data_IF_255116328122
#
_entry.id   IF_255116328122
#
_cell.length_a   1.000
_cell.length_b   1.000
_cell.length_c   1.000
_cell.angle_alpha   90.00
_cell.angle_beta   90.00
_cell.angle_gamma   90.00
#
_symmetry.space_group_name_H-M   'P 1'
#
loop_
_entity.id
_entity.type
_entity.pdbx_description
1 polymer ?
#
# COMPACT_ATOMS: atom_id res chain seq x y z
N UNK A 1 21.14 52.98 -3.26
CA UNK A 1 21.24 51.90 -2.78
C UNK A 1 20.23 51.23 -2.53
N UNK A 2 19.91 50.05 -3.54
CA UNK A 2 20.70 48.74 -3.03
C UNK A 2 20.11 48.50 -1.53
N UNK A 3 18.77 47.73 -1.37
CA UNK A 3 18.56 46.35 -0.75
C UNK A 3 17.99 45.01 -1.47
N UNK A 4 18.58 44.84 -2.21
CA UNK A 4 19.13 42.86 -1.86
C UNK A 4 17.52 42.33 -1.69
N UNK A 5 17.39 41.38 -2.87
CA UNK A 5 17.11 39.98 -3.23
C UNK A 5 16.79 38.89 -2.17
N UNK A 6 15.84 38.15 -2.00
CA UNK A 6 15.73 36.57 -1.43
C UNK A 6 14.69 36.62 -0.16
N UNK A 7 13.29 36.34 -0.36
CA UNK A 7 13.07 35.00 -0.42
C UNK A 7 12.18 34.80 -1.24
N UNK A 8 12.20 34.46 -2.23
CA UNK A 8 10.87 33.72 -3.37
C UNK A 8 9.74 32.63 -2.66
N UNK A 9 8.82 33.58 -2.21
CA UNK A 9 7.70 33.05 -1.90
C UNK A 9 7.38 31.38 -2.77
N UNK A 10 7.79 30.61 -1.96
CA UNK A 10 7.35 29.29 -2.85
C UNK A 10 6.12 29.17 -2.72
N UNK A 11 5.30 29.33 -3.66
CA UNK A 11 3.66 29.22 -4.54
C UNK A 11 3.52 27.55 -4.50
N UNK A 12 3.70 26.68 -3.91
CA UNK A 12 2.84 25.73 -3.42
C UNK A 12 1.43 25.92 -3.62
N UNK A 13 0.74 25.88 -4.89
CA UNK A 13 -0.54 25.80 -4.85
C UNK A 13 -0.96 24.62 -4.35
N UNK A 14 -1.76 24.14 -3.68
CA UNK A 14 -2.52 23.03 -2.79
C UNK A 14 -3.28 22.17 -3.62
N UNK A 15 -1.78 21.89 -4.56
CA UNK A 15 -2.19 20.32 -5.70
C UNK A 15 -1.32 19.42 -4.89
N UNK A 16 -1.78 18.20 -4.83
CA UNK A 16 -1.90 16.93 -3.73
C UNK A 16 -0.29 16.82 -3.90
N UNK A 17 -0.38 16.72 -2.09
CA UNK A 17 1.18 15.87 -1.50
C UNK A 17 1.16 14.51 -1.51
N UNK A 18 1.70 13.44 -2.02
CA UNK A 18 1.96 12.59 -1.97
C UNK A 18 3.53 12.50 -0.77
N UNK A 19 3.32 11.82 -0.04
CA UNK A 19 4.16 11.15 1.15
C UNK A 19 4.97 9.58 0.31
N UNK A 20 5.69 9.28 -0.37
CA UNK A 20 6.65 8.23 -0.81
C UNK A 20 7.78 8.29 0.16
N UNK A 21 8.24 6.99 0.80
CA UNK A 21 9.27 6.99 1.89
C UNK A 21 9.44 8.20 3.18
N UNK A 22 8.29 8.46 3.28
CA UNK A 22 7.89 9.69 4.65
C UNK A 22 8.68 10.40 3.99
N UNK A 23 8.66 11.05 2.59
CA UNK A 23 9.19 12.44 2.34
C UNK A 23 7.76 12.37 1.62
N UNK A 24 7.71 14.27 1.70
CA UNK A 24 6.43 14.44 0.84
C UNK A 24 6.84 15.45 -0.50
N UNK A 25 5.98 14.67 -1.31
CA UNK A 25 6.27 15.34 -2.67
C UNK A 25 5.34 16.22 -3.13
N UNK A 26 5.09 17.27 -3.97
CA UNK A 26 4.01 17.59 -4.39
C UNK A 26 4.01 16.89 -5.70
N UNK A 27 2.86 16.45 -6.46
CA UNK A 27 2.31 15.81 -7.37
C UNK A 27 2.48 15.87 -8.56
N UNK A 28 2.58 17.68 -8.77
CA UNK A 28 3.00 18.47 -9.98
C UNK A 28 4.48 18.31 -10.11
N UNK A 29 5.24 18.03 -9.16
CA UNK A 29 6.62 17.98 -9.76
C UNK A 29 6.84 16.70 -10.16
N UNK A 30 6.53 15.81 -9.81
CA UNK A 30 6.51 14.24 -10.28
C UNK A 30 6.41 14.02 -11.90
N UNK A 31 7.42 13.08 -12.54
CA UNK A 31 7.30 12.87 -13.64
C UNK A 31 6.25 12.08 -14.43
N UNK A 32 5.41 12.11 -15.43
CA UNK A 32 4.54 10.91 -15.45
C UNK A 32 4.79 9.51 -15.47
N UNK A 33 6.26 8.90 -15.57
CA UNK A 33 6.99 7.99 -15.48
C UNK A 33 6.54 7.52 -13.67
N UNK A 34 7.18 8.49 -13.13
CA UNK A 34 6.74 8.78 -11.88
C UNK A 34 5.19 7.85 -11.08
N UNK A 35 4.70 8.88 -11.82
CA UNK A 35 3.22 8.85 -11.35
C UNK A 35 2.47 7.31 -11.83
N UNK A 36 2.70 6.98 -13.38
CA UNK A 36 2.54 5.78 -13.15
C UNK A 36 3.05 4.83 -12.82
N UNK A 37 4.26 4.80 -12.16
CA UNK A 37 4.89 3.07 -11.34
C UNK A 37 3.95 3.43 -9.89
N UNK A 38 3.45 4.91 -9.29
CA UNK A 38 2.70 4.67 -8.19
C UNK A 38 1.84 4.40 -8.44
N UNK A 39 0.50 4.62 -9.16
CA UNK A 39 -0.31 3.83 -9.67
C UNK A 39 -0.06 2.51 -9.79
N UNK A 40 0.94 1.77 -10.53
CA UNK A 40 1.06 0.18 -10.44
C UNK A 40 1.32 -0.27 -9.07
N UNK A 41 2.08 0.12 -8.10
CA UNK A 41 2.00 0.17 -6.92
C UNK A 41 0.75 -0.20 -6.55
N UNK A 42 0.41 1.14 -5.81
CA UNK A 42 -1.08 0.92 -5.56
C UNK A 42 -2.17 -0.20 -6.12
N UNK A 43 -2.24 -0.36 -7.02
CA UNK A 43 -3.07 -1.41 -7.57
C UNK A 43 -2.20 -3.11 -7.36
N UNK A 44 -0.96 -2.84 -7.02
CA UNK A 44 -0.38 -4.41 -6.57
C UNK A 44 -0.54 -4.19 -5.57
N UNK A 45 -0.49 -3.50 -4.43
CA UNK A 45 -0.35 -3.34 -3.09
C UNK A 45 -2.11 -4.04 -2.86
N UNK A 46 -3.15 -3.19 -3.54
CA UNK A 46 -4.83 -3.78 -3.09
C UNK A 46 -4.82 -5.63 -3.93
N UNK A 47 -3.78 -5.99 -4.66
CA UNK A 47 -4.59 -7.06 -4.61
C UNK A 47 -3.33 -8.12 -3.98
N UNK A 48 -2.30 -7.42 -3.13
CA UNK A 48 -1.78 -8.34 -2.16
C UNK A 48 -2.73 -8.43 -1.13
N UNK A 49 -3.58 -6.80 -0.57
CA UNK A 49 -4.15 -7.09 0.14
C UNK A 49 -5.62 -8.09 -0.25
N UNK A 50 -5.72 -8.12 -1.22
CA UNK A 50 -6.94 -8.91 -1.55
C UNK A 50 -6.62 -10.81 -1.64
N UNK A 51 -5.41 -10.94 -1.89
CA UNK A 51 -4.43 -12.20 -1.73
C UNK A 51 -4.31 -12.93 -0.31
N UNK A 52 -4.43 -11.88 0.54
CA UNK A 52 -4.06 -12.16 2.35
C UNK A 52 -5.05 -11.92 2.73
N UNK A 53 -6.39 -11.27 2.21
CA UNK A 53 -7.77 -11.65 2.82
C UNK A 53 -8.49 -13.59 2.38
N UNK A 54 -7.71 -13.83 1.16
CA UNK A 54 -8.38 -14.88 0.51
C UNK A 54 -7.61 -16.26 1.00
N UNK A 55 -6.23 -15.81 1.69
CA UNK A 55 -5.44 -16.91 2.31
C UNK A 55 -5.87 -16.86 3.74
N UNK A 56 -5.93 -16.00 4.57
CA UNK A 56 -7.39 -16.10 5.69
C UNK A 56 -8.14 -16.83 5.58
N UNK A 57 -9.33 -16.77 4.83
CA UNK A 57 -10.48 -17.55 4.66
C UNK A 57 -9.52 -19.10 4.24
N UNK A 58 -8.77 -19.70 3.11
CA UNK A 58 -8.38 -20.52 3.24
C UNK A 58 -7.98 -21.29 5.00
N UNK A 59 -7.40 -20.93 5.44
CA UNK A 59 -6.58 -21.12 6.46
C UNK A 59 -7.86 -21.64 7.43
N UNK A 60 -8.89 -20.69 7.70
CA UNK A 60 -9.66 -20.73 8.48
C UNK A 60 -10.26 -22.40 7.78
N UNK A 61 -10.92 -22.80 6.57
CA UNK A 61 -11.35 -23.67 6.41
C UNK A 61 -10.30 -24.98 6.21
N UNK A 62 -9.13 -24.69 6.10
CA UNK A 62 -8.25 -26.40 6.49
C UNK A 62 -7.99 -26.26 8.03
N UNK A 63 -8.62 -25.11 9.15
CA UNK A 63 -8.61 -25.41 10.21
C UNK A 63 -9.40 -26.69 10.95
N UNK A 64 -10.78 -25.87 10.12
CA UNK A 64 -11.98 -26.62 10.39
C UNK A 64 -12.21 -27.97 9.91
N UNK A 65 -11.18 -28.37 8.59
CA UNK A 65 -11.55 -29.74 8.16
C UNK A 65 -10.50 -30.08 8.41
N UNK A 66 -9.34 -29.98 9.35
CA UNK A 66 -8.24 -30.64 9.99
C UNK A 66 -9.25 -31.17 11.14
N UNK A 67 -9.64 -30.27 11.57
CA UNK A 67 -10.53 -31.05 13.36
C UNK A 67 -12.04 -31.70 12.97
N UNK A 68 -12.37 -31.78 11.84
CA UNK A 68 -13.17 -32.59 11.17
C UNK A 68 -13.17 -33.92 11.44
N UNK A 69 -12.11 -33.90 10.65
CA UNK A 69 -10.93 -35.15 9.99
C UNK A 69 -10.77 -35.70 11.73
N UNK A 70 -10.07 -34.92 12.24
CA UNK A 70 -9.50 -35.10 13.97
C UNK A 70 -10.69 -36.49 14.87
N UNK A 71 -12.19 -35.77 14.10
CA UNK A 71 -13.33 -36.17 15.09
C UNK A 71 -13.57 -37.77 14.32
N UNK A 72 -13.21 -38.14 13.05
CA UNK A 72 -13.33 -39.32 12.02
C UNK A 72 -12.36 -39.96 12.24
N UNK A 73 -11.43 -39.64 13.24
CA UNK A 73 -10.26 -40.77 13.46
C UNK A 73 -10.41 -41.47 14.79
N UNK A 74 -10.13 -43.00 14.58
CA UNK A 74 -9.87 -43.57 15.93
C UNK A 74 -8.70 -43.26 16.68
N UNK A 75 -9.41 -43.21 18.09
CA UNK A 75 -8.61 -42.66 18.87
C UNK A 75 -7.02 -43.24 19.23
N UNK A 76 -6.06 -42.75 18.64
CA UNK A 76 -4.82 -43.35 18.65
C UNK A 76 -4.54 -44.32 20.00
N UNK A 77 -4.05 -45.72 19.37
CA UNK A 77 -4.50 -46.77 20.28
C UNK A 77 -3.02 -46.71 21.28
#
# INVERSE_FOLDING_TARGET
>A
MTNKTDKAQTTATPGQTLTIDGVDYNAADLSENAKNQIMNLRVTDQEIASLQQKLAIAQTARVAYANALKAELPAAK
#
